data_IF_672287515185
#
_entry.id   IF_672287515185
#
_cell.length_a   1.000
_cell.length_b   1.000
_cell.length_c   1.000
_cell.angle_alpha   90.00
_cell.angle_beta   90.00
_cell.angle_gamma   90.00
#
_symmetry.space_group_name_H-M   'P 1'
#
loop_
_entity.id
_entity.type
_entity.pdbx_description
1 polymer ?
#
# COMPACT_ATOMS: atom_id res chain seq x y z
N UNK A 1 -3.46 -21.97 14.01
CA UNK A 1 -3.07 -23.58 13.33
C UNK A 1 -3.17 -23.47 12.07
N UNK A 2 -1.03 -23.83 11.81
CA UNK A 2 -0.91 -23.40 10.13
C UNK A 2 -1.62 -25.10 9.80
N UNK A 3 -2.10 -24.54 8.61
CA UNK A 3 -2.42 -26.05 8.17
C UNK A 3 -1.08 -26.85 7.07
N UNK A 4 -0.66 -27.65 7.63
CA UNK A 4 0.09 -28.72 6.56
C UNK A 4 -0.57 -28.67 5.72
N UNK A 5 0.21 -28.09 4.53
CA UNK A 5 -0.43 -28.56 3.05
C UNK A 5 0.18 -29.92 2.89
N UNK A 6 -0.90 -30.89 2.02
CA UNK A 6 -1.19 -31.93 1.95
C UNK A 6 0.50 -32.35 0.28
N UNK A 7 1.53 -32.70 1.55
CA UNK A 7 2.63 -33.19 0.63
C UNK A 7 2.73 -34.44 -0.53
N UNK A 8 2.06 -34.10 -1.65
CA UNK A 8 1.72 -35.24 -2.54
C UNK A 8 3.19 -35.83 -2.98
N UNK A 9 3.48 -37.26 -3.38
CA UNK A 9 4.76 -37.80 -4.27
C UNK A 9 4.82 -37.00 -5.38
N UNK A 10 6.14 -36.57 -5.52
CA UNK A 10 6.65 -35.54 -6.33
C UNK A 10 7.09 -34.13 -6.41
N UNK A 11 6.62 -33.97 -5.19
CA UNK A 11 6.32 -32.39 -5.02
C UNK A 11 7.23 -32.12 -3.81
N UNK A 12 7.98 -30.52 -4.22
CA UNK A 12 8.76 -30.27 -2.95
C UNK A 12 8.00 -29.02 -2.53
N UNK A 13 8.36 -28.46 -1.45
CA UNK A 13 7.38 -27.35 -0.66
C UNK A 13 8.67 -26.66 -1.21
N UNK A 14 8.16 -25.20 -2.02
CA UNK A 14 8.94 -24.44 -2.15
C UNK A 14 8.71 -23.13 -1.22
N UNK A 15 9.50 -22.41 -0.35
CA UNK A 15 9.35 -21.05 0.78
C UNK A 15 9.29 -20.01 -0.01
N UNK A 16 8.41 -19.57 -0.09
CA UNK A 16 8.62 -18.32 -1.00
C UNK A 16 9.37 -16.50 0.19
N UNK A 17 9.77 -16.09 0.47
CA UNK A 17 9.94 -15.24 0.74
C UNK A 17 9.16 -13.96 0.80
N UNK A 18 8.37 -13.38 1.96
CA UNK A 18 7.22 -12.26 2.26
C UNK A 18 6.83 -12.01 0.53
N UNK A 19 5.52 -12.15 0.69
CA UNK A 19 5.02 -11.31 -0.54
C UNK A 19 4.72 -9.83 0.19
N UNK A 20 5.82 -9.40 -0.22
CA UNK A 20 5.97 -7.46 -0.36
C UNK A 20 5.57 -7.36 1.60
N UNK A 21 7.16 -7.62 2.56
CA UNK A 21 6.80 -7.48 3.71
C UNK A 21 5.96 -7.38 4.69
N UNK A 22 4.78 -8.11 4.17
CA UNK A 22 3.56 -8.09 4.74
C UNK A 22 3.23 -9.52 5.64
N UNK A 23 4.74 -10.02 6.14
CA UNK A 23 4.36 -11.55 6.43
C UNK A 23 5.49 -11.83 6.83
N UNK A 24 6.63 -12.26 8.20
CA UNK A 24 8.10 -12.76 8.22
C UNK A 24 7.97 -14.28 8.19
N UNK A 25 6.45 -14.82 7.48
CA UNK A 25 5.79 -15.92 7.74
C UNK A 25 6.28 -16.43 6.08
N UNK A 26 6.86 -17.60 5.69
CA UNK A 26 7.05 -17.86 4.29
C UNK A 26 5.91 -18.70 4.27
N UNK A 27 5.57 -18.15 2.95
CA UNK A 27 4.54 -19.20 2.16
C UNK A 27 4.95 -20.37 1.59
N UNK A 28 4.59 -21.21 2.08
CA UNK A 28 4.99 -22.67 1.43
C UNK A 28 3.77 -23.11 0.58
N UNK A 29 4.68 -23.00 -0.64
CA UNK A 29 3.88 -23.60 -2.25
C UNK A 29 4.10 -25.09 -2.64
N UNK A 30 3.50 -25.54 -2.61
CA UNK A 30 3.82 -27.01 -3.50
C UNK A 30 3.71 -26.98 -4.66
N UNK A 31 5.33 -27.68 -5.12
CA UNK A 31 5.36 -27.16 -6.61
C UNK A 31 6.33 -28.66 -7.41
N UNK A 32 5.41 -28.77 -8.87
CA UNK A 32 6.52 -29.79 -9.54
C UNK A 32 8.27 -29.15 -9.48
N UNK A 33 8.98 -30.29 -9.18
CA UNK A 33 10.38 -29.92 -9.17
C UNK A 33 10.61 -29.55 -10.65
N UNK A 34 10.02 -30.61 -11.84
CA UNK A 34 10.45 -30.32 -13.19
C UNK A 34 10.23 -29.17 -13.92
N UNK A 35 9.07 -28.35 -13.11
CA UNK A 35 8.58 -27.36 -14.05
C UNK A 35 9.37 -26.33 -12.77
N UNK A 36 9.51 -26.05 -12.02
CA UNK A 36 9.89 -24.94 -10.94
C UNK A 36 11.36 -24.77 -11.35
N UNK A 37 12.49 -25.62 -11.58
CA UNK A 37 13.69 -25.00 -12.12
C UNK A 37 14.06 -23.70 -12.99
N UNK A 38 12.93 -24.07 -14.15
CA UNK A 38 13.59 -22.85 -14.73
C UNK A 38 12.47 -21.82 -14.46
N UNK A 39 11.32 -21.92 -13.42
CA UNK A 39 10.85 -20.33 -12.96
C UNK A 39 11.41 -20.02 -11.68
N UNK A 40 12.35 -20.95 -10.92
CA UNK A 40 13.13 -20.25 -9.52
C UNK A 40 14.04 -19.60 -10.03
N UNK A 41 14.78 -19.07 -11.32
CA UNK A 41 15.80 -18.39 -11.39
C UNK A 41 15.11 -16.81 -11.93
N UNK A 42 13.50 -16.72 -12.03
CA UNK A 42 13.15 -15.22 -12.14
C UNK A 42 11.60 -15.35 -11.08
N UNK A 43 12.06 -14.92 -9.85
CA UNK A 43 10.98 -14.73 -9.08
C UNK A 43 10.12 -13.35 -9.88
N UNK A 44 9.20 -13.29 -10.42
CA UNK A 44 8.10 -12.11 -11.10
C UNK A 44 7.27 -11.86 -9.24
N UNK A 45 7.91 -11.29 -8.93
CA UNK A 45 6.76 -10.88 -8.03
C UNK A 45 5.35 -10.03 -8.46
N UNK A 46 4.46 -10.73 -8.69
CA UNK A 46 2.89 -10.51 -9.60
C UNK A 46 2.25 -9.78 -8.38
N UNK A 47 1.66 -8.67 -8.35
CA UNK A 47 0.26 -8.71 -7.54
C UNK A 47 -1.02 -9.21 -7.76
N UNK A 48 -0.70 -9.87 -6.26
CA UNK A 48 -2.19 -10.99 -6.70
C UNK A 48 -3.42 -10.20 -6.03
N UNK A 49 -3.55 -8.84 -5.58
CA UNK A 49 -4.53 -8.32 -4.96
C UNK A 49 -4.81 -6.85 -5.85
N UNK A 50 -5.61 -6.73 -6.49
CA UNK A 50 -5.97 -5.22 -6.73
C UNK A 50 -6.98 -4.53 -5.95
N UNK A 51 -5.96 -3.23 -5.59
CA UNK A 51 -7.48 -2.44 -4.63
C UNK A 51 -7.85 -1.02 -5.14
N UNK A 52 -8.53 -0.82 -4.80
CA UNK A 52 -9.11 0.62 -5.60
C UNK A 52 -9.78 1.97 -4.39
N UNK A 53 -9.75 2.50 -3.98
CA UNK A 53 -10.59 3.79 -3.14
C UNK A 53 -11.51 4.13 -3.93
N UNK A 54 -12.94 3.91 -2.85
CA UNK A 54 -14.25 4.08 -3.65
C UNK A 54 -14.23 5.50 -3.04
N UNK A 55 -14.00 5.46 -1.69
CA UNK A 55 -14.37 7.46 -0.92
C UNK A 55 -13.26 7.34 0.10
N UNK A 56 -12.29 8.69 -1.05
CA UNK A 56 -10.88 8.77 -0.46
C UNK A 56 -10.93 9.90 0.93
N UNK A 57 -12.23 10.53 1.27
CA UNK A 57 -12.09 11.59 2.40
C UNK A 57 -12.68 10.32 3.31
N UNK A 58 -13.54 9.01 3.60
CA UNK A 58 -13.60 8.31 4.49
C UNK A 58 -12.28 7.48 5.13
N UNK A 59 -11.66 7.52 3.73
CA UNK A 59 -10.37 6.37 3.54
C UNK A 59 -9.34 7.42 4.60
N UNK A 60 -9.16 8.33 4.68
CA UNK A 60 -8.22 9.40 5.31
C UNK A 60 -8.42 9.72 6.75
N UNK A 61 -9.98 9.76 6.91
CA UNK A 61 -10.15 9.68 8.08
C UNK A 61 -10.00 9.03 8.93
N UNK A 62 -9.67 7.50 8.63
CA UNK A 62 -9.67 6.46 9.49
C UNK A 62 -7.96 6.35 9.59
N UNK A 63 -7.51 6.89 9.07
CA UNK A 63 -5.72 6.74 9.20
C UNK A 63 -5.45 7.00 10.54
N UNK A 64 -4.24 7.14 10.74
CA UNK A 64 -3.42 7.21 11.79
C UNK A 64 -2.20 7.96 11.82
N UNK A 65 -1.74 8.47 12.53
CA UNK A 65 -0.30 9.00 12.74
C UNK A 65 0.85 8.13 13.20
N UNK A 66 1.53 7.96 12.74
CA UNK A 66 2.98 6.96 13.77
C UNK A 66 3.22 8.25 15.01
N UNK A 67 3.40 7.11 16.11
CA UNK A 67 3.34 7.63 17.86
C UNK A 67 4.56 8.74 17.62
N UNK A 68 3.81 9.59 18.39
CA UNK A 68 4.93 10.98 19.04
C UNK A 68 5.07 11.91 17.42
N UNK A 69 4.50 11.80 16.17
CA UNK A 69 4.37 12.63 15.38
C UNK A 69 3.46 13.49 15.15
N UNK A 70 3.24 14.78 14.49
CA UNK A 70 2.58 15.55 14.05
C UNK A 70 2.51 15.58 12.27
N UNK A 71 0.84 15.51 12.10
CA UNK A 71 0.88 15.69 10.58
C UNK A 71 0.36 16.97 10.18
N UNK A 72 0.68 17.75 9.51
CA UNK A 72 0.05 18.64 8.80
C UNK A 72 0.52 18.97 7.03
N UNK A 73 0.00 18.59 5.75
CA UNK A 73 0.19 18.99 5.11
C UNK A 73 -1.27 18.77 4.46
N UNK A 74 -0.85 19.03 3.23
CA UNK A 74 -1.99 19.25 1.70
C UNK A 74 -1.62 18.79 0.64
N UNK A 75 -2.31 18.26 -0.30
CA UNK A 75 -2.43 17.46 -1.85
C UNK A 75 -3.57 17.62 -2.83
N UNK A 76 -3.41 17.83 -3.41
CA UNK A 76 -4.47 17.46 -4.50
C UNK A 76 -4.51 16.19 -5.17
N UNK A 77 -5.45 15.45 -4.76
CA UNK A 77 -6.11 13.92 -5.68
C UNK A 77 -5.87 14.18 -7.21
N UNK A 78 -5.78 13.08 -8.32
CA UNK A 78 -6.31 12.86 -9.40
C UNK A 78 -6.53 11.58 -9.60
N UNK A 79 -7.85 11.65 -9.43
CA UNK A 79 -8.73 10.37 -9.46
C UNK A 79 -9.23 10.23 -11.20
N UNK A 80 -9.04 9.75 -12.47
CA UNK A 80 -9.81 9.72 -13.43
C UNK A 80 -10.76 9.36 -13.99
N UNK A 81 -11.60 8.22 -12.81
CA UNK A 81 -12.85 7.63 -12.64
C UNK A 81 -14.17 8.25 -11.71
N UNK A 82 -13.37 7.91 -10.54
CA UNK A 82 -13.99 8.53 -9.53
C UNK A 82 -13.99 10.56 -9.50
N UNK A 83 -14.56 11.13 -9.67
CA UNK A 83 -14.49 12.56 -9.36
C UNK A 83 -13.88 12.93 -8.56
N UNK A 84 -15.03 12.77 -7.29
CA UNK A 84 -15.68 12.80 -6.39
C UNK A 84 -14.43 12.55 -5.41
N UNK A 85 -13.32 12.35 -5.65
CA UNK A 85 -11.64 11.78 -5.29
C UNK A 85 -11.07 13.02 -5.50
N UNK A 86 -10.84 13.45 -6.79
CA UNK A 86 -10.66 14.60 -7.08
C UNK A 86 -10.38 15.64 -6.58
N UNK A 87 -9.83 16.30 -5.38
CA UNK A 87 -10.23 17.35 -4.81
C UNK A 87 -8.41 17.82 -4.20
N UNK A 88 -8.40 18.67 -3.47
CA UNK A 88 -7.33 19.02 -2.36
C UNK A 88 -7.63 18.77 -1.15
N UNK A 89 -7.18 17.84 -0.35
CA UNK A 89 -6.87 17.14 0.98
C UNK A 89 -6.23 17.68 1.52
N UNK A 90 -6.55 18.75 2.92
CA UNK A 90 -5.75 19.11 3.65
C UNK A 90 -5.72 17.44 5.18
N UNK A 91 -5.00 17.90 5.61
CA UNK A 91 -5.22 16.56 6.66
C UNK A 91 -4.11 16.76 7.77
N UNK A 92 -4.73 17.35 9.17
CA UNK A 92 -3.81 17.47 10.36
C UNK A 92 -3.86 16.24 11.32
N UNK A 93 -2.88 16.14 12.10
CA UNK A 93 -3.02 15.11 13.10
C UNK A 93 -3.87 16.05 14.62
N UNK A 94 -4.67 15.11 15.20
CA UNK A 94 -5.23 15.41 16.59
C UNK A 94 -4.53 14.99 17.27
N UNK A 95 -4.38 15.35 19.00
CA UNK A 95 -3.76 14.98 20.06
C UNK A 95 -4.04 13.32 20.29
N UNK A 96 -5.22 12.93 19.88
CA UNK A 96 -5.49 11.51 20.38
C UNK A 96 -4.88 10.09 18.61
N UNK A 97 -3.52 11.23 17.68
CA UNK A 97 -3.19 10.23 16.39
C UNK A 97 -4.13 10.50 15.50
N UNK A 98 -5.38 10.98 15.48
CA UNK A 98 -6.36 10.69 14.54
C UNK A 98 -6.24 11.72 13.75
N UNK A 99 -6.47 11.86 12.05
CA UNK A 99 -6.53 12.66 11.34
C UNK A 99 -7.40 12.97 11.08
N UNK A 100 -7.72 14.61 11.03
CA UNK A 100 -8.62 15.04 10.72
C UNK A 100 -8.62 16.42 8.75
N UNK A 101 -9.38 14.92 8.05
CA UNK A 101 -9.44 15.48 6.94
C UNK A 101 -10.35 16.57 6.72
N UNK A 102 -10.29 17.82 5.47
CA UNK A 102 -10.98 18.74 5.36
C UNK A 102 -10.71 19.13 3.73
N UNK A 103 -11.19 19.32 2.78
CA UNK A 103 -10.74 19.79 1.30
C UNK A 103 -10.51 21.48 1.75
N UNK A 104 -9.35 22.21 1.39
CA UNK A 104 -8.58 23.28 0.43
C UNK A 104 -8.69 23.69 -0.92
N UNK A 105 -8.15 24.83 -0.71
CA UNK A 105 -7.50 25.51 -2.21
C UNK A 105 -5.67 25.02 -2.35
N UNK A 106 -5.43 24.83 -1.29
CA UNK A 106 -3.88 25.06 -1.34
C UNK A 106 -3.03 23.61 -1.25
N UNK A 107 -2.21 23.55 -2.20
CA UNK A 107 -1.88 21.84 -2.32
C UNK A 107 -0.15 22.18 -3.03
N UNK A 108 0.31 21.31 -1.62
CA UNK A 108 1.80 21.67 -1.63
C UNK A 108 2.42 20.48 -2.81
N UNK A 109 1.77 19.71 -3.14
CA UNK A 109 1.72 18.48 -4.25
C UNK A 109 0.40 17.71 -4.99
N UNK A 110 0.94 16.58 -5.87
CA UNK A 110 -0.13 16.49 -6.80
C UNK A 110 0.47 14.83 -6.61
N UNK A 111 -0.70 13.62 -6.16
CA UNK A 111 -0.87 12.65 -6.28
C UNK A 111 -1.38 11.93 -7.20
N UNK A 112 -1.41 10.73 -7.82
CA UNK A 112 -2.85 9.91 -8.10
C UNK A 112 -3.77 9.10 -7.29
N UNK A 113 -4.61 8.45 -7.68
CA UNK A 113 -5.56 7.99 -6.47
C UNK A 113 -4.76 6.20 -6.32
N UNK A 114 -3.76 5.71 -7.51
CA UNK A 114 -3.22 4.79 -7.55
C UNK A 114 -2.02 5.19 -6.47
N UNK A 115 -1.06 5.64 -6.74
CA UNK A 115 0.03 5.79 -6.17
C UNK A 115 -0.33 6.65 -4.47
N UNK A 116 -1.44 7.28 -4.24
CA UNK A 116 -2.11 7.35 -2.70
C UNK A 116 -2.17 6.01 -2.58
N UNK A 117 -3.14 4.65 -3.15
CA UNK A 117 -3.30 3.93 -2.47
C UNK A 117 -2.41 2.79 -2.36
N UNK A 118 -0.78 3.01 -2.82
CA UNK A 118 -0.30 2.42 -3.09
C UNK A 118 0.80 2.68 -1.45
N UNK A 119 0.38 4.17 -1.34
CA UNK A 119 1.08 4.28 0.12
C UNK A 119 0.38 4.05 1.30
N UNK A 120 -0.61 4.58 1.09
CA UNK A 120 -1.47 3.92 2.56
C UNK A 120 -1.93 2.54 2.58
N UNK A 121 -1.59 1.69 1.80
CA UNK A 121 -1.40 0.17 1.72
C UNK A 121 -0.40 -0.40 2.54
N UNK A 122 0.79 1.13 2.50
CA UNK A 122 2.08 0.41 2.37
C UNK A 122 3.06 -0.53 1.74
N UNK A 123 2.49 -0.22 0.25
CA UNK A 123 3.02 -1.30 -0.19
C UNK A 123 4.53 0.09 -0.95
N UNK A 124 4.35 0.88 -1.21
CA UNK A 124 5.51 2.16 -1.81
C UNK A 124 5.64 3.08 -0.52
N UNK A 125 6.56 3.22 -0.04
CA UNK A 125 7.04 4.70 0.38
C UNK A 125 6.85 6.39 -0.57
N UNK A 126 6.46 7.04 0.67
CA UNK A 126 6.06 8.11 -0.14
C UNK A 126 7.98 8.51 -0.82
N UNK A 127 8.69 7.97 -0.44
CA UNK A 127 10.41 8.62 -0.80
C UNK A 127 10.19 7.82 -2.37
N UNK A 128 9.70 6.40 -2.74
CA UNK A 128 9.84 6.08 -3.69
C UNK A 128 8.66 6.48 -4.87
N UNK A 129 7.59 6.88 -4.19
CA UNK A 129 6.74 7.43 -5.37
C UNK A 129 7.32 8.75 -5.57
N UNK A 130 7.89 9.79 -5.17
CA UNK A 130 8.28 10.71 -5.64
C UNK A 130 9.09 10.70 -7.25
N UNK A 131 9.44 9.29 -7.17
CA UNK A 131 10.16 8.84 -8.16
C UNK A 131 9.18 8.74 -10.05
N UNK A 132 7.99 8.80 -9.46
CA UNK A 132 7.01 8.23 -10.52
C UNK A 132 7.03 9.38 -11.57
N UNK A 133 6.78 9.84 -12.52
CA UNK A 133 6.68 11.09 -13.53
C UNK A 133 5.18 12.10 -13.34
N UNK A 134 3.65 10.63 -12.67
CA UNK A 134 2.66 11.27 -12.47
C UNK A 134 2.39 11.83 -11.29
N UNK A 135 3.76 11.70 -10.19
CA UNK A 135 3.55 12.37 -9.18
C UNK A 135 4.60 13.42 -8.70
N UNK A 136 3.62 14.63 -7.85
CA UNK A 136 4.67 15.63 -7.55
C UNK A 136 4.85 15.96 -6.13
N UNK A 137 5.63 15.67 -5.62
CA UNK A 137 5.91 15.42 -4.22
C UNK A 137 7.61 16.22 -3.57
N UNK A 138 7.23 17.32 -3.57
CA UNK A 138 8.35 18.02 -2.84
C UNK A 138 8.63 17.22 -1.47
N UNK A 139 9.99 17.72 -1.49
CA UNK A 139 10.80 16.49 -0.23
C UNK A 139 9.91 17.16 1.18
N UNK A 140 9.03 18.14 1.74
CA UNK A 140 8.34 18.49 2.88
C UNK A 140 6.83 18.02 2.75
N UNK A 141 6.37 17.62 1.64
CA UNK A 141 5.47 16.99 1.78
C UNK A 141 5.37 15.19 1.49
N UNK A 142 7.02 14.61 1.07
CA UNK A 142 7.29 13.24 1.27
C UNK A 142 7.17 13.43 3.08
N UNK A 143 8.09 14.25 3.70
CA UNK A 143 8.28 14.01 5.09
C UNK A 143 7.07 13.78 5.85
N UNK A 144 6.31 14.60 5.28
CA UNK A 144 4.46 14.58 6.10
C UNK A 144 4.29 13.26 5.72
N UNK A 145 4.20 12.77 4.39
CA UNK A 145 3.43 11.68 4.00
C UNK A 145 3.76 10.34 4.74
N UNK A 146 5.48 10.26 4.92
CA UNK A 146 6.28 8.97 5.68
C UNK A 146 5.52 8.89 7.56
N UNK A 147 4.85 10.30 7.88
CA UNK A 147 4.33 10.05 9.07
C UNK A 147 2.86 9.42 9.04
N UNK A 148 2.65 9.00 8.02
CA UNK A 148 1.21 8.20 8.01
C UNK A 148 1.74 6.70 8.30
N UNK A 149 0.78 6.48 9.46
CA UNK A 149 0.92 4.84 9.68
C UNK A 149 0.35 4.07 8.48
N UNK A 150 0.76 3.44 7.64
CA UNK A 150 -0.16 2.60 6.90
C UNK A 150 -1.41 1.62 7.18
N UNK A 151 -2.43 1.43 6.73
CA UNK A 151 -3.28 0.39 6.85
C UNK A 151 -2.68 -1.29 6.94
N UNK A 152 -2.93 -1.63 8.01
CA UNK A 152 -2.28 -3.21 8.02
C UNK A 152 -3.23 -4.12 6.67
N UNK A 153 -2.27 -5.03 6.81
CA UNK A 153 -2.40 -6.05 5.61
C UNK A 153 -3.67 -6.02 5.36
N UNK A 154 -4.02 -6.49 3.90
CA UNK A 154 -5.33 -6.71 3.22
C UNK A 154 -4.99 -8.35 3.61
N UNK A 155 -5.73 -9.17 3.78
CA UNK A 155 -5.59 -10.45 3.41
C UNK A 155 -6.89 -10.72 2.97
N UNK A 156 -6.58 -11.05 1.15
CA UNK A 156 -7.90 -11.74 0.62
C UNK A 156 -8.09 -13.63 0.77
N UNK A 157 -8.87 -14.28 1.20
CA UNK A 157 -8.64 -15.84 1.65
C UNK A 157 -9.29 -16.44 0.59
N UNK A 158 -10.19 -15.30 -0.84
CA UNK A 158 -10.49 -16.05 -1.38
C UNK A 158 -10.16 -16.23 -2.97
N UNK A 159 -10.19 -17.44 -3.51
CA UNK A 159 -9.32 -17.20 -4.88
C UNK A 159 -10.84 -17.14 -5.42
N UNK A 160 -10.68 -16.38 -6.41
CA UNK A 160 -11.69 -16.43 -7.31
C UNK A 160 -11.49 -16.88 -8.62
#
# INVERSE_FOLDING_TARGET
EVLEPLILPGYETVFWDSISGLSENPVKVLACPEVLEPCARSVERKPMIMVRILHLETLLSVLTVKEGKNLSCSFAVIDPILTGNSRIWKLCSQEDGRIQVTETEDSQGVLTIGALTELVFGYRSAADLRKDPDVCLGRELECELEKISPLSPVFLNEIV
#
